data_IF_067489659083
#
_entry.id   IF_067489659083
#
_cell.length_a   1.000
_cell.length_b   1.000
_cell.length_c   1.000
_cell.angle_alpha   90.00
_cell.angle_beta   90.00
_cell.angle_gamma   90.00
#
_symmetry.space_group_name_H-M   'P 1'
#
loop_
_entity.id
_entity.type
_entity.pdbx_description
1 polymer ?
#
# COMPACT_ATOMS: atom_id res chain seq x y z
N UNK A 1 16.25 -25.88 57.31
CA UNK A 1 15.52 -24.52 56.55
C UNK A 1 15.80 -25.19 55.18
N UNK A 2 14.57 -25.53 54.26
CA UNK A 2 15.09 -25.51 52.87
C UNK A 2 14.84 -24.17 52.12
N UNK A 3 15.92 -23.69 51.42
CA UNK A 3 15.46 -22.13 50.50
C UNK A 3 15.20 -22.74 49.24
N UNK A 4 13.43 -22.55 49.06
CA UNK A 4 12.87 -23.02 47.80
C UNK A 4 13.20 -22.04 46.71
N UNK A 5 14.23 -21.90 45.70
CA UNK A 5 14.89 -21.08 44.69
C UNK A 5 13.46 -21.02 43.91
N UNK A 6 12.74 -20.09 43.79
CA UNK A 6 11.64 -19.92 42.76
C UNK A 6 12.49 -19.23 41.58
N UNK A 7 12.75 -19.87 40.15
CA UNK A 7 12.91 -19.44 39.04
C UNK A 7 12.05 -18.87 38.13
N UNK A 8 12.16 -17.13 38.55
CA UNK A 8 11.48 -17.18 37.12
C UNK A 8 11.77 -17.32 35.84
N UNK A 9 11.07 -17.77 34.95
CA UNK A 9 11.51 -17.68 33.72
C UNK A 9 11.27 -16.25 32.95
N UNK A 10 12.12 -15.09 33.17
CA UNK A 10 11.29 -14.33 32.01
C UNK A 10 11.09 -14.84 30.64
N UNK A 11 10.03 -14.86 29.96
CA UNK A 11 9.78 -15.41 28.62
C UNK A 11 9.97 -13.89 27.96
N UNK A 12 11.37 -13.63 27.04
CA UNK A 12 10.98 -12.28 26.40
C UNK A 12 10.58 -12.97 25.13
N UNK A 13 9.01 -12.21 25.51
CA UNK A 13 8.38 -12.29 24.22
C UNK A 13 8.91 -11.72 23.12
N UNK A 14 9.04 -12.44 21.92
CA UNK A 14 9.62 -11.88 20.78
C UNK A 14 8.59 -11.03 20.47
N UNK A 15 9.14 -9.84 20.29
CA UNK A 15 8.57 -8.50 18.97
C UNK A 15 8.05 -9.35 17.58
N UNK A 16 7.12 -9.28 17.23
CA UNK A 16 6.41 -9.85 16.15
C UNK A 16 6.52 -8.45 15.06
N UNK A 17 7.32 -8.94 13.90
CA UNK A 17 7.57 -7.27 13.38
C UNK A 17 7.02 -7.57 11.84
N UNK A 18 6.49 -6.48 11.39
CA UNK A 18 5.00 -6.48 10.68
C UNK A 18 5.44 -5.36 9.45
N UNK A 19 4.46 -5.27 8.18
CA UNK A 19 5.31 -4.07 7.45
C UNK A 19 3.45 -3.65 6.58
N UNK A 20 3.45 -2.53 6.50
CA UNK A 20 2.18 -2.11 5.90
C UNK A 20 2.98 -0.88 4.97
N UNK A 21 2.45 -1.36 3.70
CA UNK A 21 2.86 0.34 2.72
C UNK A 21 1.48 0.52 2.27
N UNK A 22 1.45 1.85 1.30
CA UNK A 22 0.25 2.21 1.22
C UNK A 22 1.37 3.48 -0.45
N UNK A 23 0.23 3.02 -1.32
CA UNK A 23 0.29 3.83 -2.88
C UNK A 23 -0.52 4.71 -2.43
N UNK A 24 -0.33 5.79 -2.69
CA UNK A 24 -1.45 7.09 -2.93
C UNK A 24 -1.16 7.81 -4.22
N UNK A 25 -1.99 7.52 -5.20
CA UNK A 25 -1.96 7.78 -6.40
C UNK A 25 -1.42 9.58 -6.68
N UNK A 26 -0.49 9.60 -7.45
CA UNK A 26 -0.84 10.91 -8.45
C UNK A 26 -0.37 12.17 -7.45
N UNK A 27 0.44 11.94 -6.55
CA UNK A 27 0.86 13.27 -5.96
C UNK A 27 2.46 13.75 -5.43
N UNK A 28 2.61 14.65 -6.33
CA UNK A 28 3.68 15.32 -6.17
C UNK A 28 4.18 15.76 -4.86
N UNK A 29 5.12 15.57 -4.88
CA UNK A 29 5.77 16.11 -3.30
C UNK A 29 5.64 17.65 -2.79
N UNK A 30 5.49 18.21 -3.58
CA UNK A 30 5.29 20.04 -3.76
C UNK A 30 4.32 20.26 -3.38
N UNK A 31 3.48 19.54 -3.75
CA UNK A 31 1.73 19.57 -3.09
C UNK A 31 1.66 19.58 -2.04
N UNK A 32 1.90 17.84 -1.68
CA UNK A 32 2.21 17.46 0.09
C UNK A 32 2.68 18.06 0.94
N UNK A 33 3.64 19.03 0.50
CA UNK A 33 4.60 19.81 1.38
C UNK A 33 4.03 21.47 1.59
N UNK A 34 3.38 21.32 1.34
CA UNK A 34 2.48 22.71 1.02
C UNK A 34 1.02 22.50 1.97
N UNK A 35 0.73 21.35 2.00
CA UNK A 35 -0.59 21.18 2.40
C UNK A 35 -0.83 20.79 4.06
N UNK A 36 -1.37 20.99 4.72
CA UNK A 36 -1.87 20.23 6.35
C UNK A 36 -2.36 18.82 6.02
N UNK A 37 -1.46 17.90 6.42
CA UNK A 37 -1.46 16.60 6.26
C UNK A 37 -1.35 16.11 7.84
N UNK A 38 -2.00 15.93 8.84
CA UNK A 38 -1.84 15.91 10.23
C UNK A 38 -1.38 14.56 10.40
N UNK A 39 -2.30 13.70 9.89
CA UNK A 39 -1.82 12.19 9.95
C UNK A 39 -0.43 11.80 9.62
N UNK A 40 -0.60 12.45 7.87
CA UNK A 40 0.63 12.19 7.45
C UNK A 40 2.19 12.93 8.06
N UNK A 41 1.93 13.74 8.29
CA UNK A 41 2.74 14.31 9.41
C UNK A 41 2.99 13.79 10.54
N UNK A 42 2.54 13.38 11.26
CA UNK A 42 2.68 12.21 12.50
C UNK A 42 3.34 11.25 12.02
N UNK A 43 3.24 10.31 10.79
CA UNK A 43 4.03 9.17 10.36
C UNK A 43 5.54 9.97 9.91
N UNK A 44 5.44 11.01 9.43
CA UNK A 44 6.88 11.81 9.23
C UNK A 44 7.60 12.29 10.02
N UNK A 45 7.11 12.56 11.18
CA UNK A 45 7.34 12.82 12.76
C UNK A 45 7.93 11.30 13.63
N UNK A 46 7.09 10.31 13.26
CA UNK A 46 7.55 8.98 13.97
C UNK A 46 8.69 8.23 13.14
N UNK A 47 9.37 8.59 11.84
CA UNK A 47 10.19 7.77 11.48
C UNK A 47 11.22 9.12 10.60
N UNK A 48 10.80 9.32 8.95
CA UNK A 48 11.14 9.88 8.31
C UNK A 48 10.44 10.24 6.76
N UNK A 49 10.44 11.83 6.36
CA UNK A 49 10.09 12.18 4.94
C UNK A 49 11.36 12.19 3.94
N UNK A 50 10.86 11.23 3.27
CA UNK A 50 12.17 11.89 1.85
C UNK A 50 11.55 12.34 0.56
N UNK A 51 12.45 12.67 -0.44
CA UNK A 51 11.53 12.76 -1.46
C UNK A 51 12.03 11.76 -2.18
N UNK A 52 11.66 10.86 -3.14
CA UNK A 52 11.89 10.10 -4.30
C UNK A 52 11.63 10.64 -5.47
N UNK A 53 11.92 9.79 -6.88
CA UNK A 53 12.14 9.98 -8.11
C UNK A 53 11.37 8.46 -8.78
N UNK A 54 10.51 8.97 -9.14
CA UNK A 54 10.11 7.77 -10.40
C UNK A 54 10.60 8.13 -12.05
N UNK A 55 10.45 6.46 -12.81
CA UNK A 55 10.85 6.94 -14.13
C UNK A 55 12.31 6.46 -14.33
N UNK A 56 13.21 6.12 -13.93
CA UNK A 56 14.56 5.19 -13.91
C UNK A 56 15.40 6.81 -14.49
N UNK A 57 16.31 5.91 -14.94
CA UNK A 57 17.51 7.53 -15.56
C UNK A 57 17.40 7.46 -16.85
N UNK A 58 17.02 8.68 -17.40
CA UNK A 58 16.26 9.63 -18.99
C UNK A 58 16.87 8.88 -19.35
N UNK A 59 16.89 8.50 -20.51
CA UNK A 59 17.49 8.70 -21.72
C UNK A 59 18.96 7.20 -21.57
N UNK A 60 18.65 6.24 -20.35
CA UNK A 60 19.25 4.58 -20.74
C UNK A 60 18.14 3.99 -20.89
N UNK A 61 18.93 2.76 -20.78
CA UNK A 61 18.16 1.43 -20.65
C UNK A 61 17.11 1.14 -20.00
N UNK A 62 17.50 1.71 -18.20
CA UNK A 62 16.19 1.53 -17.62
C UNK A 62 15.55 3.03 -17.39
N UNK A 63 15.14 3.78 -18.55
CA UNK A 63 14.33 4.92 -18.60
C UNK A 63 12.76 3.94 -18.73
N UNK A 64 12.12 4.42 -17.18
CA UNK A 64 10.49 4.21 -17.09
C UNK A 64 9.25 4.44 -17.35
N UNK A 65 8.22 4.23 -18.09
CA UNK A 65 7.58 5.20 -17.55
C UNK A 65 6.71 6.08 -16.45
N UNK A 66 6.36 7.01 -16.33
CA UNK A 66 5.98 7.44 -14.89
C UNK A 66 4.24 7.01 -15.08
N UNK A 67 3.42 5.64 -15.07
CA UNK A 67 2.53 5.50 -15.30
C UNK A 67 1.97 4.41 -14.35
N UNK A 68 0.80 4.68 -13.45
CA UNK A 68 0.40 4.06 -12.48
C UNK A 68 0.65 2.63 -12.19
N UNK A 69 0.21 1.23 -12.59
CA UNK A 69 0.73 0.48 -12.71
C UNK A 69 2.26 -0.19 -13.06
N UNK A 70 3.25 0.58 -13.86
CA UNK A 70 4.30 0.86 -14.02
C UNK A 70 5.04 1.09 -13.03
N UNK A 71 4.71 2.07 -12.04
CA UNK A 71 5.31 2.48 -11.24
C UNK A 71 5.28 0.92 -10.21
N UNK A 72 3.72 1.28 -9.53
CA UNK A 72 3.35 0.26 -8.64
C UNK A 72 4.21 -1.01 -8.98
N UNK A 73 4.23 -1.55 -10.34
CA UNK A 73 5.52 -2.74 -10.33
C UNK A 73 6.13 -2.53 -10.05
N UNK A 74 6.83 -1.01 -10.39
CA UNK A 74 8.63 -1.22 -9.96
C UNK A 74 8.83 -1.14 -8.28
N UNK A 75 7.35 -0.75 -7.70
CA UNK A 75 7.76 -0.68 -6.59
C UNK A 75 7.46 -2.18 -5.74
N UNK A 76 6.83 -2.75 -6.25
CA UNK A 76 6.45 -4.18 -5.79
C UNK A 76 7.54 -4.58 -5.81
N UNK A 77 8.16 -4.77 -6.68
CA UNK A 77 9.30 -6.06 -7.63
C UNK A 77 10.99 -5.27 -7.02
N UNK A 78 10.86 -3.75 -6.85
CA UNK A 78 12.35 -3.17 -6.63
C UNK A 78 13.29 -3.19 -8.43
N UNK A 79 12.47 -3.01 -9.72
CA UNK A 79 13.14 -2.97 -10.41
C UNK A 79 12.32 -2.38 -11.24
N UNK A 80 12.95 -1.82 -12.96
CA UNK A 80 12.29 -1.00 -13.29
C UNK A 80 11.71 -1.78 -14.46
N UNK A 81 10.91 -1.10 -15.65
CA UNK A 81 10.37 -1.75 -16.36
C UNK A 81 11.13 -2.76 -17.16
N UNK A 82 12.07 -2.24 -17.53
CA UNK A 82 13.19 -3.11 -18.54
C UNK A 82 13.48 -4.61 -18.13
N UNK A 83 13.04 -4.58 -16.47
CA UNK A 83 12.48 -6.17 -15.75
C UNK A 83 11.47 -6.80 -15.79
N UNK A 84 10.65 -5.59 -15.39
CA UNK A 84 9.17 -6.28 -14.77
C UNK A 84 8.12 -6.34 -15.88
N UNK A 85 8.46 -5.50 -17.13
CA UNK A 85 7.96 -5.56 -18.73
C UNK A 85 6.33 -5.21 -18.04
N UNK A 86 5.69 -4.63 -17.44
CA UNK A 86 4.79 -3.49 -17.60
C UNK A 86 4.74 -2.03 -17.86
N UNK A 87 4.35 -2.22 -18.93
CA UNK A 87 4.84 -0.63 -20.07
C UNK A 87 3.69 0.05 -19.76
N UNK A 88 2.79 0.16 -18.74
CA UNK A 88 1.22 0.46 -19.08
C UNK A 88 0.03 0.07 -18.04
N UNK A 89 -0.88 0.49 -17.51
CA UNK A 89 -2.17 0.29 -16.80
C UNK A 89 -3.00 -0.93 -17.75
N UNK A 90 -2.44 -1.51 -18.88
CA UNK A 90 -3.33 -2.58 -19.63
C UNK A 90 -2.58 -3.98 -18.83
N UNK A 91 -1.44 -3.71 -18.41
CA UNK A 91 -0.72 -4.80 -17.77
C UNK A 91 -0.70 -6.23 -18.53
N UNK A 92 -0.21 -6.18 -19.82
CA UNK A 92 -0.48 -6.99 -20.90
C UNK A 92 0.48 -8.23 -20.50
N UNK A 93 1.57 -7.85 -20.01
CA UNK A 93 3.01 -9.07 -20.10
C UNK A 93 3.91 -9.07 -19.47
N UNK A 94 3.24 -9.14 -17.73
CA UNK A 94 4.60 -8.78 -16.51
C UNK A 94 4.95 -10.10 -16.34
N UNK A 95 6.61 -9.73 -16.37
CA UNK A 95 7.74 -10.61 -15.98
C UNK A 95 7.68 -11.16 -14.39
N UNK A 96 7.39 -12.35 -14.63
CA UNK A 96 6.56 -12.88 -13.05
C UNK A 96 7.76 -13.73 -12.94
N UNK A 97 9.16 -13.81 -13.46
CA UNK A 97 10.52 -13.29 -12.83
C UNK A 97 11.04 -12.84 -12.10
N UNK A 98 10.88 -12.08 -11.87
CA UNK A 98 10.89 -11.17 -11.02
C UNK A 98 9.88 -10.66 -9.89
N UNK A 99 10.38 -11.20 -9.26
CA UNK A 99 9.21 -11.30 -8.31
C UNK A 99 8.83 -10.43 -7.00
N UNK A 100 7.57 -10.20 -7.13
CA UNK A 100 7.01 -9.05 -6.09
C UNK A 100 7.25 -9.16 -4.29
N UNK A 101 7.36 -8.71 -3.81
CA UNK A 101 7.47 -8.85 -2.04
C UNK A 101 6.86 -9.71 -1.54
N UNK A 102 5.27 -9.73 -1.87
CA UNK A 102 4.37 -10.88 -1.49
C UNK A 102 5.06 -12.22 -1.55
N UNK A 103 5.26 -12.71 -2.81
CA UNK A 103 6.07 -13.86 -3.44
C UNK A 103 7.56 -13.94 -2.40
N UNK A 104 8.55 -12.88 -2.14
CA UNK A 104 9.51 -13.35 -1.50
C UNK A 104 9.17 -13.37 -0.13
N UNK A 105 8.36 -12.60 0.39
CA UNK A 105 7.41 -13.11 1.65
C UNK A 105 6.75 -14.26 1.93
N UNK A 106 6.20 -14.61 0.99
CA UNK A 106 5.39 -16.34 1.22
C UNK A 106 6.42 -17.34 1.15
N UNK A 107 7.61 -16.75 0.23
CA UNK A 107 8.80 -17.95 -0.12
C UNK A 107 9.31 -18.19 1.53
N UNK A 108 9.31 -17.07 1.64
CA UNK A 108 10.92 -16.43 2.84
C UNK A 108 9.53 -17.60 4.74
N UNK A 109 8.25 -16.85 4.86
CA UNK A 109 7.91 -17.15 5.58
C UNK A 109 6.44 -17.98 5.23
N UNK A 110 6.36 -19.03 4.81
CA UNK A 110 4.79 -19.71 4.67
C UNK A 110 3.99 -19.50 5.46
N UNK A 111 3.98 -19.22 6.61
CA UNK A 111 2.49 -19.38 7.53
C UNK A 111 2.82 -17.64 7.72
N UNK A 112 3.34 -16.49 6.88
CA UNK A 112 2.79 -15.54 7.48
C UNK A 112 1.81 -15.35 6.55
N UNK A 113 0.93 -14.19 7.22
CA UNK A 113 0.07 -13.64 6.45
C UNK A 113 -0.16 -12.45 5.66
N UNK A 114 -0.73 -12.34 4.74
CA UNK A 114 -0.86 -11.13 3.69
C UNK A 114 -1.47 -10.68 3.39
N UNK A 115 -1.75 -9.41 2.95
CA UNK A 115 -3.41 -8.83 2.97
C UNK A 115 -2.80 -7.30 1.61
N UNK A 116 -4.21 -7.63 1.02
CA UNK A 116 -3.97 -6.31 -0.28
C UNK A 116 -5.27 -5.68 0.24
N UNK A 117 -5.48 -4.72 0.14
CA UNK A 117 -6.49 -3.48 -0.24
C UNK A 117 -6.45 -3.05 -1.11
N UNK A 118 -7.29 -2.44 -1.99
CA UNK A 118 -6.89 -1.85 -3.25
C UNK A 118 -8.23 -1.43 -4.07
N UNK A 119 -8.35 -0.18 -4.13
CA UNK A 119 -9.21 0.81 -4.79
C UNK A 119 -9.74 -0.19 -6.99
N UNK A 120 -8.26 -0.65 -6.87
CA UNK A 120 -7.98 -1.58 -7.78
C UNK A 120 -7.77 -3.00 -8.28
N UNK A 121 -8.30 -3.92 -8.67
CA UNK A 121 -8.31 -5.54 -8.41
C UNK A 121 -7.44 -5.29 -9.57
N UNK A 122 -6.71 -5.16 -10.40
CA UNK A 122 -5.56 -5.63 -11.26
C UNK A 122 -4.18 -5.96 -10.56
N UNK A 123 -4.21 -4.64 -9.67
CA UNK A 123 -3.19 -4.37 -8.89
C UNK A 123 -2.67 -6.34 -7.71
N UNK A 124 -3.75 -6.86 -7.25
CA UNK A 124 -4.13 -8.25 -7.20
C UNK A 124 -3.73 -9.32 -8.06
N UNK A 125 -4.88 -8.93 -8.98
CA UNK A 125 -5.45 -9.86 -9.79
C UNK A 125 -3.91 -10.15 -11.25
N UNK A 126 -3.22 -9.23 -11.40
CA UNK A 126 -2.50 -9.16 -12.80
C UNK A 126 -1.03 -8.88 -12.35
N UNK A 127 -0.96 -7.19 -10.85
CA UNK A 127 0.81 -7.28 -10.59
C UNK A 127 1.11 -8.06 -9.67
N UNK A 128 0.60 -8.67 -8.62
CA UNK A 128 0.74 -9.62 -7.89
C UNK A 128 0.42 -10.90 -8.50
N UNK A 129 -0.09 -11.09 -9.39
CA UNK A 129 -0.76 -12.09 -9.88
C UNK A 129 -0.93 -13.31 -9.39
N UNK A 130 -1.79 -12.66 -8.12
CA UNK A 130 -2.43 -13.88 -7.41
C UNK A 130 -2.80 -15.06 -7.63
N UNK A 131 -2.59 -16.18 -7.69
CA UNK A 131 -3.04 -17.67 -8.09
C UNK A 131 -2.45 -18.16 -9.28
N UNK A 132 -1.86 -17.56 -10.07
CA UNK A 132 -1.46 -17.82 -11.18
C UNK A 132 -0.02 -18.51 -11.21
N UNK A 133 -0.22 -19.59 -12.18
CA UNK A 133 0.80 -20.38 -11.43
C UNK A 133 2.40 -19.81 -11.79
N UNK A 134 2.25 -19.17 -13.19
CA UNK A 134 3.82 -18.30 -13.46
C UNK A 134 4.32 -17.16 -12.68
N UNK A 135 3.52 -16.56 -11.48
CA UNK A 135 3.93 -15.84 -10.48
C UNK A 135 4.08 -16.51 -8.91
N UNK A 136 3.86 -17.91 -9.31
CA UNK A 136 4.07 -18.84 -8.24
C UNK A 136 2.90 -19.40 -7.45
N UNK A 137 1.68 -18.99 -8.00
CA UNK A 137 0.49 -19.52 -7.53
C UNK A 137 0.13 -19.00 -6.18
N UNK A 138 1.25 -17.66 -5.91
CA UNK A 138 0.65 -17.12 -4.53
C UNK A 138 -0.81 -16.91 -4.12
N UNK A 139 -1.43 -17.07 -2.59
CA UNK A 139 -2.52 -17.04 -2.07
C UNK A 139 -1.96 -15.63 -1.19
N UNK A 140 -2.80 -15.08 -1.08
CA UNK A 140 -3.16 -13.71 -0.11
C UNK A 140 -4.29 -14.54 0.96
N UNK A 141 -4.27 -13.87 2.11
CA UNK A 141 -4.69 -14.22 3.28
C UNK A 141 -5.91 -13.89 3.28
N UNK A 142 -5.56 -11.90 3.26
CA UNK A 142 -7.02 -10.86 3.27
C UNK A 142 -6.82 -10.39 2.25
N UNK A 143 -7.97 -10.04 1.45
CA UNK A 143 -8.02 -9.01 0.30
C UNK A 143 -9.59 -8.58 0.44
N UNK A 144 -9.69 -7.41 0.15
CA UNK A 144 -10.45 -6.24 0.06
C UNK A 144 -10.15 -5.09 -1.20
N UNK A 145 -10.75 -5.62 -2.50
CA UNK A 145 -10.42 -4.79 -3.65
C UNK A 145 -12.02 -5.35 -4.40
N UNK A 146 -12.00 -4.69 -5.97
CA UNK A 146 -13.18 -5.03 -6.70
C UNK A 146 -14.22 -4.16 -6.46
N UNK A 147 -14.34 -3.28 -5.83
CA UNK A 147 -14.99 -2.53 -5.68
C UNK A 147 -15.46 -1.59 -6.84
N UNK A 148 -14.70 -0.99 -7.63
CA UNK A 148 -14.60 -0.37 -8.77
C UNK A 148 -15.26 -0.86 -10.21
N UNK A 149 -15.99 -2.38 -9.84
CA UNK A 149 -16.78 -3.58 -10.60
C UNK A 149 -17.99 -3.84 -9.96
N UNK A 150 -18.43 -3.23 -8.71
CA UNK A 150 -19.88 -2.57 -7.89
C UNK A 150 -20.41 -1.90 -8.32
N UNK A 151 -20.37 -1.50 -9.44
CA UNK A 151 -21.38 -0.20 -10.02
C UNK A 151 -23.10 -0.11 -9.40
N UNK A 152 -23.34 -0.96 -8.20
CA UNK A 152 -24.71 -0.78 -7.49
C UNK A 152 -24.46 -0.05 -6.64
N UNK A 153 -23.55 -0.15 -5.75
CA UNK A 153 -22.84 0.20 -4.16
C UNK A 153 -21.91 1.38 -4.56
N UNK A 154 -21.31 1.47 -5.58
CA UNK A 154 -20.29 2.89 -6.03
C UNK A 154 -20.73 2.98 -7.45
N UNK A 155 -21.72 3.55 -7.76
CA UNK A 155 -22.37 4.15 -8.85
C UNK A 155 -21.50 5.44 -9.38
N UNK A 156 -21.09 5.06 -11.13
CA UNK A 156 -20.01 5.77 -11.82
C UNK A 156 -20.82 7.23 -11.82
N UNK A 157 -19.77 8.24 -11.35
CA UNK A 157 -20.69 9.78 -11.55
C UNK A 157 -19.36 10.62 -12.35
N UNK A 158 -19.65 11.69 -12.83
CA UNK A 158 -18.70 12.45 -13.79
C UNK A 158 -17.67 13.21 -13.18
N UNK A 159 -17.88 13.42 -11.79
CA UNK A 159 -17.17 13.74 -11.10
C UNK A 159 -16.18 13.02 -10.06
N UNK A 160 -16.38 11.54 -10.86
CA UNK A 160 -15.07 10.53 -9.75
C UNK A 160 -15.56 10.33 -8.00
N UNK A 161 -16.57 11.29 -7.78
CA UNK A 161 -17.29 10.78 -6.52
C UNK A 161 -17.07 9.51 -5.78
N UNK A 162 -17.24 9.05 -6.58
CA UNK A 162 -17.46 7.49 -6.49
C UNK A 162 -16.28 6.68 -6.21
N UNK A 163 -15.19 7.01 -6.70
CA UNK A 163 -13.64 6.75 -6.02
C UNK A 163 -13.32 7.25 -4.80
N UNK A 164 -13.51 8.47 -4.39
CA UNK A 164 -13.40 8.44 -3.49
C UNK A 164 -14.01 7.56 -2.33
N UNK A 165 -15.23 7.14 -2.59
CA UNK A 165 -16.23 5.89 -1.17
C UNK A 165 -15.63 4.82 -1.85
N UNK A 166 -14.86 4.33 -2.46
CA UNK A 166 -14.20 3.15 -2.75
C UNK A 166 -13.12 3.30 -2.17
N UNK A 167 -12.25 4.42 -1.98
CA UNK A 167 -10.91 4.31 -1.25
C UNK A 167 -11.39 4.95 0.30
N UNK A 168 -12.61 5.10 0.74
CA UNK A 168 -13.15 5.47 1.78
C UNK A 168 -13.40 3.75 2.22
N UNK A 169 -13.56 3.26 1.93
CA UNK A 169 -13.77 1.87 1.74
C UNK A 169 -12.90 0.60 2.11
N UNK A 170 -11.98 0.79 1.11
CA UNK A 170 -10.60 0.28 1.24
C UNK A 170 -10.21 0.62 2.56
N UNK A 171 -10.03 1.64 2.67
CA UNK A 171 -9.06 2.74 4.44
C UNK A 171 -9.37 2.03 5.15
N UNK A 172 -11.05 1.86 5.87
CA UNK A 172 -11.16 1.12 6.54
C UNK A 172 -11.83 -0.31 6.39
N UNK A 173 -11.64 -0.84 5.65
CA UNK A 173 -11.40 -2.33 5.67
C UNK A 173 -9.89 -2.96 5.97
N UNK A 174 -9.08 -2.01 5.86
CA UNK A 174 -7.49 -1.92 5.91
C UNK A 174 -7.50 -1.64 7.23
N UNK A 175 -7.88 -0.69 7.77
CA UNK A 175 -8.17 -0.46 9.57
C UNK A 175 -8.09 -1.58 10.15
N UNK A 176 -9.76 -1.66 9.51
CA UNK A 176 -9.94 -2.77 10.25
C UNK A 176 -9.64 -4.19 10.47
N UNK A 177 -8.97 -4.72 9.24
CA UNK A 177 -8.59 -5.95 9.34
C UNK A 177 -7.06 -5.85 9.79
N UNK A 178 -6.28 -4.69 9.68
CA UNK A 178 -4.85 -4.39 10.56
C UNK A 178 -5.26 -4.52 11.87
N UNK A 179 -6.36 -4.06 12.55
CA UNK A 179 -6.85 -3.94 13.77
C UNK A 179 -7.01 -5.47 14.10
N UNK A 180 -7.96 -6.32 13.89
CA UNK A 180 -8.43 -7.37 14.32
C UNK A 180 -7.71 -8.43 13.39
N UNK A 181 -7.03 -8.65 12.62
CA UNK A 181 -6.31 -9.74 12.36
C UNK A 181 -4.76 -9.74 12.00
N UNK A 182 -4.56 -8.78 11.75
CA UNK A 182 -2.72 -7.97 12.07
C UNK A 182 -1.66 -9.18 10.66
N UNK A 183 -2.23 -9.07 10.07
CA UNK A 183 -1.68 -9.36 8.59
C UNK A 183 -0.18 -9.05 8.92
N UNK A 184 1.05 -9.95 8.76
CA UNK A 184 2.62 -9.73 8.38
C UNK A 184 3.07 -8.86 7.44
N UNK A 185 2.50 -8.91 6.13
CA UNK A 185 2.61 -8.18 5.15
C UNK A 185 1.56 -7.44 4.79
N UNK A 186 1.14 -6.05 4.57
CA UNK A 186 -0.09 -5.30 3.43
C UNK A 186 0.10 -4.04 2.67
N UNK A 187 -0.80 -4.55 1.60
CA UNK A 187 -0.36 -3.43 0.79
C UNK A 187 -1.50 -2.59 0.53
N UNK A 188 -2.19 -1.61 0.71
CA UNK A 188 -2.93 -0.71 0.62
C UNK A 188 -2.57 0.31 -0.67
N UNK A 189 -3.13 0.63 -1.47
CA UNK A 189 -3.96 1.44 -2.76
C UNK A 189 -4.98 1.68 -2.96
N UNK A 190 -4.85 3.50 -2.74
CA UNK A 190 -5.83 4.81 -3.32
C UNK A 190 -5.74 5.42 -4.19
N UNK A 191 -6.75 5.29 -5.26
CA UNK A 191 -6.87 6.44 -6.59
C UNK A 191 -7.05 7.70 -6.60
N UNK A 192 -8.12 7.84 -5.51
CA UNK A 192 -9.06 9.36 -5.71
C UNK A 192 -8.11 10.46 -6.22
N UNK A 193 -6.98 10.44 -5.44
CA UNK A 193 -5.92 11.37 -5.49
C UNK A 193 -5.61 11.82 -7.08
N UNK A 194 -5.28 10.56 -8.04
CA UNK A 194 -4.87 11.06 -9.00
C UNK A 194 -6.09 11.04 -10.13
N UNK A 195 -7.21 10.54 -10.05
CA UNK A 195 -8.17 11.56 -10.37
C UNK A 195 -8.80 13.02 -10.71
N UNK A 196 -8.48 13.43 -8.80
CA UNK A 196 -8.56 14.55 -9.18
C UNK A 196 -7.21 15.42 -10.25
N UNK A 197 -6.15 14.87 -9.86
CA UNK A 197 -5.01 15.55 -10.58
C UNK A 197 -5.04 15.38 -11.76
N UNK A 198 -5.45 14.12 -12.56
CA UNK A 198 -5.95 14.38 -14.34
C UNK A 198 -7.03 15.38 -14.75
N UNK A 199 -8.39 15.18 -13.41
CA UNK A 199 -9.46 16.32 -13.80
C UNK A 199 -9.36 17.77 -13.29
N UNK A 200 -9.02 18.05 -13.14
CA UNK A 200 -8.28 19.56 -12.12
C UNK A 200 -7.34 20.28 -12.16
N UNK A 201 -5.63 18.89 -12.61
CA UNK A 201 -4.57 19.69 -12.30
C UNK A 201 -4.29 20.15 -10.88
N UNK A 202 -3.31 20.67 -10.51
CA UNK A 202 -3.58 21.66 -9.41
C UNK A 202 -4.57 22.68 -9.04
N UNK A 203 -5.22 22.03 -7.97
CA UNK A 203 -6.53 22.93 -7.78
C UNK A 203 -7.02 22.65 -6.70
N UNK A 204 -7.87 23.28 -6.23
CA UNK A 204 -8.59 23.15 -4.91
C UNK A 204 -9.06 21.93 -4.37
N UNK A 205 -10.01 21.10 -5.87
CA UNK A 205 -10.34 19.85 -5.85
C UNK A 205 -9.58 19.14 -5.48
N UNK A 206 -8.62 18.94 -6.27
CA UNK A 206 -7.09 18.42 -5.71
C UNK A 206 -6.61 18.09 -4.35
N UNK A 207 -6.34 19.77 -4.02
CA UNK A 207 -6.02 19.45 -2.44
C UNK A 207 -6.92 19.15 -1.45
N UNK A 208 -8.23 19.00 -1.88
CA UNK A 208 -8.99 18.78 -1.16
C UNK A 208 -8.81 17.26 -0.91
N UNK A 209 -8.84 16.11 -2.01
CA UNK A 209 -8.64 14.68 -2.23
C UNK A 209 -7.53 14.58 -1.45
N UNK A 210 -5.93 15.25 -1.29
CA UNK A 210 -5.05 14.52 -0.76
C UNK A 210 -5.84 14.86 0.62
N UNK A 211 -5.92 15.62 1.00
CA UNK A 211 -7.01 16.13 2.74
C UNK A 211 -8.01 15.00 3.01
N UNK A 212 -8.48 14.26 2.25
CA UNK A 212 -9.32 13.31 2.34
C UNK A 212 -8.52 12.17 2.60
N UNK A 213 -7.13 11.81 1.62
CA UNK A 213 -6.37 10.78 1.75
C UNK A 213 -5.94 10.72 3.18
N UNK A 214 -5.33 11.67 3.37
CA UNK A 214 -4.36 12.42 4.78
C UNK A 214 -5.88 11.75 6.08
N UNK A 215 -6.76 11.94 6.08
CA UNK A 215 -7.96 11.06 6.85
C UNK A 215 -8.24 9.67 7.02
N UNK A 216 -8.44 9.08 5.94
CA UNK A 216 -7.55 7.92 5.47
C UNK A 216 -7.03 7.11 5.85
N UNK A 217 -5.87 8.32 5.40
CA UNK A 217 -4.44 7.26 6.33
C UNK A 217 -4.55 6.84 7.93
N UNK A 218 -5.08 8.44 8.35
CA UNK A 218 -5.34 8.28 9.85
C UNK A 218 -5.92 7.47 10.53
N UNK A 219 -7.21 6.69 9.46
CA UNK A 219 -7.89 5.53 10.49
C UNK A 219 -6.65 4.41 10.67
N UNK A 220 -6.15 4.30 9.39
CA UNK A 220 -5.28 2.86 9.30
C UNK A 220 -4.05 2.86 10.44
N UNK A 221 -3.42 3.94 10.30
CA UNK A 221 -2.54 4.98 11.61
C UNK A 221 -3.02 4.50 12.57
N UNK A 222 -4.11 4.73 13.07
CA UNK A 222 -4.55 4.18 14.71
C UNK A 222 -4.63 2.66 15.08
N UNK A 223 -4.89 2.45 13.62
CA UNK A 223 -5.81 0.76 14.13
C UNK A 223 -3.83 0.14 14.40
N UNK A 224 -3.07 0.72 13.41
CA UNK A 224 -1.07 0.32 14.17
C UNK A 224 -1.27 0.79 15.11
N UNK A 225 -0.81 1.98 15.65
CA UNK A 225 -0.42 2.67 16.81
C UNK A 225 -1.49 1.34 18.06
N UNK A 226 -2.90 1.55 18.17
CA UNK A 226 -3.79 0.02 18.37
C UNK A 226 -2.81 -1.16 18.69
N UNK A 227 -2.24 -1.61 17.83
CA UNK A 227 -1.95 -3.22 17.31
C UNK A 227 -0.40 -2.96 18.40
N UNK A 228 0.52 -2.44 18.08
CA UNK A 228 1.34 -1.69 19.23
C UNK A 228 1.32 -1.57 20.30
N UNK A 229 0.19 -0.51 21.12
CA UNK A 229 0.09 -0.52 22.50
C UNK A 229 -0.34 -1.97 22.90
N UNK A 230 -0.92 -2.66 22.49
CA UNK A 230 -2.01 -4.09 22.92
C UNK A 230 -1.47 -5.09 22.49
N UNK A 231 -0.43 -5.34 21.74
CA UNK A 231 0.32 -6.34 21.44
C UNK A 231 1.62 -5.94 21.24
N UNK A 232 2.20 -7.78 21.23
CA UNK A 232 4.27 -7.20 21.07
C UNK A 232 4.23 -6.82 19.68
N UNK A 233 3.92 -6.12 18.93
CA UNK A 233 4.16 -5.58 17.52
C UNK A 233 4.95 -4.19 17.30
N UNK A 234 5.53 -4.38 16.30
CA UNK A 234 6.38 -3.22 15.71
C UNK A 234 6.02 -3.75 14.43
N UNK A 235 5.60 -2.34 13.78
CA UNK A 235 5.09 -1.89 12.29
C UNK A 235 5.91 -1.37 11.52
N UNK A 236 6.82 -1.81 10.55
CA UNK A 236 7.16 -0.46 9.37
C UNK A 236 6.29 -0.46 8.94
N UNK A 237 5.14 0.84 9.07
CA UNK A 237 4.61 2.42 8.08
C UNK A 237 5.30 2.93 7.10
N UNK A 238 4.70 2.51 5.29
CA UNK A 238 5.48 3.49 4.87
C UNK A 238 4.12 3.85 3.62
N UNK A 239 4.03 5.32 3.60
CA UNK A 239 3.17 6.20 2.67
C UNK A 239 4.57 6.50 1.88
N UNK A 240 3.73 6.34 0.39
CA UNK A 240 4.84 6.51 -0.97
C UNK A 240 3.71 6.72 -1.84
N UNK A 241 3.63 7.74 -2.92
CA UNK A 241 3.06 7.62 -4.71
C UNK A 241 3.70 6.85 -5.09
N UNK A 242 3.41 6.66 -6.78
CA UNK A 242 3.93 6.31 -7.46
C UNK A 242 4.68 7.31 -8.67
N UNK A 243 3.82 7.90 -9.26
CA UNK A 243 4.31 9.85 -9.85
C UNK A 243 3.70 10.76 -9.09
N UNK A 244 3.57 12.05 -10.18
CA UNK A 244 3.14 13.08 -9.67
C UNK A 244 2.69 13.90 -10.56
#
# INVERSE_FOLDING_TARGET
LAFVLMSFQLNAQTIKKKALFIIADGIPADVLEKLPTPNIDKVAAAGSYLRAYVGGETGTYNETPTISAVSYNSILTGTWVNKHNVWGNSIKEPNYNYWNIFRFYKESFPKGRTAVFSSWTDNRTKLIGEKLPEAGALVLDHVADGYELDTVRFPQDANRDFMHLIDEEVSLQAAKTIREKSPDLSWVYLEYTDDMGHMYGDSPQFEDAVKKLDVQLGKIYDAIAYREQKFNEEWLFVVTTDHG
#
